data_IF_259925013399
#
_entry.id   IF_259925013399
#
_cell.length_a   1.000
_cell.length_b   1.000
_cell.length_c   1.000
_cell.angle_alpha   90.00
_cell.angle_beta   90.00
_cell.angle_gamma   90.00
#
_symmetry.space_group_name_H-M   'P 1'
#
loop_
_entity.id
_entity.type
_entity.pdbx_description
1 polymer ?
#
# COMPACT_ATOMS: atom_id res chain seq x y z
N UNK A 1 4.38 18.95 24.93
CA UNK A 1 5.35 17.78 25.12
C UNK A 1 7.05 17.91 24.35
N UNK A 2 7.57 17.47 25.04
CA UNK A 2 9.11 18.60 25.45
C UNK A 2 9.90 18.08 24.40
N UNK A 3 10.17 19.97 23.50
CA UNK A 3 11.18 20.16 22.39
C UNK A 3 12.92 19.71 22.60
N UNK A 4 12.88 18.25 23.10
CA UNK A 4 14.44 18.34 23.36
C UNK A 4 15.39 17.70 21.92
N UNK A 5 16.40 18.53 21.71
CA UNK A 5 17.07 18.94 20.91
C UNK A 5 17.48 17.04 20.09
N UNK A 6 16.63 16.91 19.66
CA UNK A 6 17.18 15.59 18.49
C UNK A 6 16.91 16.23 17.43
N UNK A 7 17.91 16.50 16.59
CA UNK A 7 17.97 16.41 15.27
C UNK A 7 16.93 15.60 14.36
N UNK A 8 15.51 16.00 13.91
CA UNK A 8 14.98 15.57 13.31
C UNK A 8 15.50 14.82 12.15
N UNK A 9 15.47 13.10 12.21
CA UNK A 9 16.53 12.22 10.97
C UNK A 9 14.84 12.53 9.95
N UNK A 10 15.16 13.21 9.27
CA UNK A 10 14.41 13.42 7.47
C UNK A 10 14.21 11.98 7.27
N UNK A 11 12.66 11.60 6.52
CA UNK A 11 12.71 10.61 6.08
C UNK A 11 12.80 10.01 4.86
N UNK A 12 14.23 9.41 4.94
CA UNK A 12 14.89 8.91 3.45
C UNK A 12 13.95 8.65 1.91
N UNK A 13 12.21 8.74 2.58
CA UNK A 13 11.40 8.45 1.72
C UNK A 13 10.86 9.65 0.75
N UNK A 14 11.05 10.81 1.46
CA UNK A 14 11.09 11.86 0.40
C UNK A 14 11.73 12.53 -0.18
N UNK A 15 12.88 11.34 -0.21
CA UNK A 15 14.38 11.79 -1.22
C UNK A 15 14.19 10.83 -1.86
N UNK A 16 13.61 9.62 -1.82
CA UNK A 16 14.11 8.34 -2.95
C UNK A 16 13.09 9.01 -3.90
N UNK A 17 13.87 8.41 -5.34
CA UNK A 17 13.58 8.19 -6.54
C UNK A 17 12.11 7.01 -6.60
N UNK A 18 11.43 7.37 -7.50
CA UNK A 18 10.47 6.62 -7.81
C UNK A 18 10.09 5.29 -7.70
N UNK A 19 11.17 4.86 -8.66
CA UNK A 19 11.41 3.40 -8.35
C UNK A 19 12.08 2.87 -7.06
N UNK A 20 12.64 3.40 -6.12
CA UNK A 20 13.11 2.99 -5.16
C UNK A 20 12.37 3.04 -3.87
N UNK A 21 11.48 4.37 -4.38
CA UNK A 21 10.12 4.69 -3.15
C UNK A 21 9.10 3.73 -3.47
N UNK A 22 8.41 3.31 -4.66
CA UNK A 22 7.51 2.36 -5.02
C UNK A 22 7.87 0.81 -4.91
N UNK A 23 8.73 0.66 -6.04
CA UNK A 23 8.92 -0.53 -6.23
C UNK A 23 9.89 -1.64 -5.52
N UNK A 24 11.59 -0.94 -5.27
CA UNK A 24 12.26 -1.66 -4.07
C UNK A 24 11.90 -1.48 -2.79
N UNK A 25 11.23 -0.71 -2.32
CA UNK A 25 11.25 -0.01 -0.85
C UNK A 25 12.49 0.25 -0.16
N UNK A 26 13.86 0.49 -1.06
CA UNK A 26 15.18 0.03 -0.80
C UNK A 26 15.20 1.46 0.30
N UNK A 27 14.43 2.27 0.70
CA UNK A 27 14.41 3.38 1.53
C UNK A 27 14.41 2.63 2.64
N UNK A 28 13.86 1.77 2.85
CA UNK A 28 14.21 1.11 4.37
C UNK A 28 14.67 0.20 5.11
N UNK A 29 15.91 -0.46 4.13
CA UNK A 29 17.64 -1.48 4.36
C UNK A 29 18.04 -0.35 4.96
N UNK A 30 18.30 0.37 5.40
CA UNK A 30 18.87 1.20 6.24
C UNK A 30 18.87 0.88 7.80
N UNK A 31 17.11 0.94 7.78
CA UNK A 31 16.44 0.76 9.34
C UNK A 31 16.71 -0.88 9.65
N UNK A 32 16.56 -1.68 8.41
CA UNK A 32 16.31 -3.20 8.73
C UNK A 32 17.98 -3.65 8.95
N UNK A 33 19.21 -3.02 8.23
CA UNK A 33 20.39 -3.41 8.98
C UNK A 33 20.65 -2.84 9.96
N UNK A 34 20.55 -1.58 10.57
CA UNK A 34 20.30 -1.51 12.05
C UNK A 34 19.93 -2.44 12.61
N UNK A 35 18.17 -2.47 12.74
CA UNK A 35 17.29 -3.37 13.56
C UNK A 35 17.68 -4.95 13.59
N UNK A 36 18.87 -5.48 12.35
CA UNK A 36 19.61 -6.92 12.92
C UNK A 36 21.20 -7.27 13.46
N UNK A 37 21.81 -5.93 13.88
CA UNK A 37 22.85 -5.71 14.67
C UNK A 37 22.76 -5.53 15.71
N UNK A 38 21.80 -4.30 16.25
CA UNK A 38 21.38 -3.59 17.42
C UNK A 38 20.15 -3.50 17.51
N UNK A 39 18.93 -3.93 18.94
CA UNK A 39 18.03 -3.03 19.00
C UNK A 39 17.66 -2.13 18.76
N UNK A 40 16.18 -1.56 18.47
CA UNK A 40 16.11 -0.56 17.54
C UNK A 40 15.68 0.53 19.53
N UNK A 41 16.18 1.82 18.71
CA UNK A 41 15.83 2.28 20.16
C UNK A 41 14.83 3.55 19.56
N UNK A 42 13.98 4.68 20.12
CA UNK A 42 12.96 5.84 19.96
C UNK A 42 13.95 6.75 18.94
N UNK A 43 15.03 6.80 19.05
CA UNK A 43 15.68 7.69 18.49
C UNK A 43 16.08 7.37 16.92
N UNK A 44 15.66 6.41 17.01
CA UNK A 44 16.28 5.40 15.43
C UNK A 44 14.95 5.73 14.61
N UNK A 45 13.97 6.02 14.99
CA UNK A 45 12.52 5.81 14.73
C UNK A 45 13.00 7.61 13.94
N UNK A 46 12.92 7.33 12.66
CA UNK A 46 11.90 8.38 12.06
C UNK A 46 10.57 9.24 11.87
N UNK A 47 10.94 10.41 11.19
CA UNK A 47 9.59 11.48 11.52
C UNK A 47 8.91 11.14 10.27
N UNK A 48 7.56 10.99 10.52
CA UNK A 48 6.55 10.97 9.62
C UNK A 48 6.54 11.56 8.53
N UNK A 49 6.04 11.37 7.31
CA UNK A 49 5.99 12.36 6.00
C UNK A 49 4.79 13.20 6.75
N UNK A 50 5.11 14.71 5.91
CA UNK A 50 3.76 15.55 6.56
C UNK A 50 2.70 15.51 5.87
N UNK A 51 2.83 14.69 4.59
CA UNK A 51 1.19 14.15 4.05
C UNK A 51 0.34 13.36 4.72
N UNK A 52 1.28 12.44 5.60
CA UNK A 52 0.93 11.11 6.53
C UNK A 52 0.81 11.94 8.18
N UNK A 53 0.96 13.17 8.36
CA UNK A 53 1.09 13.81 9.55
C UNK A 53 -0.08 13.89 10.08
N UNK A 54 -0.47 13.49 11.56
CA UNK A 54 -1.72 13.61 12.17
C UNK A 54 -2.46 14.95 12.09
N UNK A 55 -1.57 16.10 11.92
CA UNK A 55 -2.42 17.33 11.75
C UNK A 55 -2.90 17.65 10.06
N UNK A 56 -2.70 17.21 9.58
CA UNK A 56 -2.89 17.28 7.90
C UNK A 56 -4.21 16.25 7.72
N UNK A 57 -4.02 14.98 8.34
CA UNK A 57 -4.69 13.98 8.25
C UNK A 57 -6.30 14.93 9.04
N UNK A 58 -6.35 15.10 10.11
CA UNK A 58 -6.91 15.57 10.90
C UNK A 58 -8.10 16.72 10.15
N UNK A 59 -6.93 18.11 9.53
CA UNK A 59 -7.30 18.99 9.11
C UNK A 59 -8.04 18.93 8.10
N UNK A 60 -7.92 18.01 6.63
CA UNK A 60 -8.24 17.29 5.73
C UNK A 60 -10.00 16.57 6.05
N UNK A 61 -9.75 15.88 7.08
CA UNK A 61 -11.34 15.17 7.67
C UNK A 61 -11.97 15.98 8.27
N UNK A 62 -11.67 16.88 9.10
CA UNK A 62 -12.79 18.11 9.59
C UNK A 62 -13.12 18.93 8.73
N UNK A 63 -12.52 19.44 7.65
CA UNK A 63 -12.90 20.18 6.61
C UNK A 63 -14.27 19.44 5.67
N UNK A 64 -14.20 18.37 5.91
CA UNK A 64 -15.12 17.74 4.78
C UNK A 64 -16.10 17.60 5.95
N UNK A 65 -15.77 16.91 7.33
CA UNK A 65 -17.04 16.94 8.23
C UNK A 65 -18.06 18.11 8.54
N UNK A 66 -17.10 19.54 8.83
CA UNK A 66 -17.56 20.97 8.46
C UNK A 66 -18.87 21.45 7.37
N UNK A 67 -17.90 20.91 6.04
CA UNK A 67 -19.11 20.75 4.53
C UNK A 67 -20.23 19.93 5.08
N UNK A 68 -20.28 18.16 5.60
CA UNK A 68 -21.61 17.74 5.98
C UNK A 68 -22.42 18.32 6.63
N UNK A 69 -21.66 18.81 7.55
CA UNK A 69 -22.46 19.82 8.99
C UNK A 69 -23.65 20.76 8.47
N UNK A 70 -22.79 21.58 7.12
CA UNK A 70 -23.54 22.70 6.61
C UNK A 70 -24.81 22.67 5.73
N UNK A 71 -24.29 21.16 4.59
CA UNK A 71 -25.24 20.93 3.92
C UNK A 71 -26.38 20.29 4.21
N UNK A 72 -25.94 18.92 5.10
CA UNK A 72 -27.05 17.82 5.36
C UNK A 72 -27.59 17.91 6.47
N UNK A 73 -29.27 17.73 6.05
CA UNK A 73 -30.01 17.91 7.41
C UNK A 73 -29.68 17.01 8.58
N UNK A 74 -28.94 15.76 8.25
CA UNK A 74 -28.57 14.57 8.86
C UNK A 74 -27.13 14.32 8.97
N UNK A 75 -26.63 15.05 9.39
CA UNK A 75 -24.99 14.60 9.47
C UNK A 75 -24.49 13.23 9.57
N UNK A 76 -23.70 12.54 8.51
CA UNK A 76 -22.95 11.00 8.75
C UNK A 76 -21.26 11.14 8.24
N UNK A 77 -21.10 10.91 9.24
CA UNK A 77 -19.82 10.13 9.37
C UNK A 77 -18.92 9.67 8.15
N UNK A 78 -19.57 8.67 7.33
CA UNK A 78 -19.39 7.94 6.74
C UNK A 78 -18.99 8.48 4.94
N UNK A 79 -19.77 9.63 4.97
CA UNK A 79 -19.91 10.52 3.75
C UNK A 79 -18.68 11.34 3.44
N UNK A 80 -18.15 12.10 4.88
CA UNK A 80 -16.88 12.75 4.63
C UNK A 80 -15.58 11.90 4.76
N UNK A 81 -15.91 10.89 4.99
CA UNK A 81 -14.88 9.60 5.00
C UNK A 81 -14.36 9.01 4.13
N UNK A 82 -15.90 8.62 3.43
CA UNK A 82 -15.67 8.09 1.77
C UNK A 82 -15.14 9.65 0.46
N UNK A 83 -15.59 10.57 0.98
CA UNK A 83 -15.32 11.96 0.18
C UNK A 83 -13.37 11.93 0.60
N UNK A 84 -12.57 11.65 1.40
CA UNK A 84 -11.05 11.96 1.55
C UNK A 84 -10.43 10.65 1.40
N UNK A 85 -11.08 9.19 1.61
CA UNK A 85 -10.62 8.06 1.51
C UNK A 85 -10.77 7.17 0.50
N UNK A 86 -11.84 7.53 -0.32
CA UNK A 86 -12.86 6.88 -1.20
C UNK A 86 -12.19 6.58 -2.55
N UNK A 87 -11.61 7.44 -2.80
CA UNK A 87 -10.71 7.82 -4.45
C UNK A 87 -9.75 6.42 -3.81
N UNK A 88 -8.69 6.81 -3.26
CA UNK A 88 -7.74 6.08 -2.78
C UNK A 88 -8.00 4.24 -2.85
N UNK A 89 -9.12 4.19 -1.78
CA UNK A 89 -9.41 2.85 -2.05
C UNK A 89 -10.50 2.37 -2.84
N UNK A 90 -10.78 3.64 -4.23
CA UNK A 90 -11.42 2.80 -5.45
C UNK A 90 -10.57 2.06 -6.32
N UNK A 91 -9.48 2.89 -6.50
CA UNK A 91 -8.60 2.28 -7.10
C UNK A 91 -7.86 1.27 -6.64
N UNK A 92 -7.74 0.86 -5.59
CA UNK A 92 -6.80 -0.47 -4.51
C UNK A 92 -8.31 -1.73 -4.85
N UNK A 93 -9.05 -1.37 -4.74
CA UNK A 93 -10.56 -2.14 -4.95
C UNK A 93 -10.33 -2.46 -6.78
N UNK A 94 -10.44 -1.66 -7.64
CA UNK A 94 -10.51 -1.83 -9.18
C UNK A 94 -9.46 -3.13 -9.14
N UNK A 95 -7.78 -2.66 -8.56
CA UNK A 95 -6.84 -3.35 -8.64
C UNK A 95 -7.19 -4.49 -8.06
N UNK A 96 -8.11 -5.08 -6.94
CA UNK A 96 -7.74 -6.25 -6.48
C UNK A 96 -8.70 -7.21 -7.47
N UNK A 97 -9.69 -6.59 -7.87
CA UNK A 97 -10.42 -7.23 -8.42
C UNK A 97 -9.76 -7.83 -10.02
N UNK A 98 -9.04 -7.22 -10.63
CA UNK A 98 -8.10 -7.10 -11.87
C UNK A 98 -7.17 -8.48 -11.24
N UNK A 99 -6.21 -8.29 -10.23
CA UNK A 99 -5.58 -9.52 -9.91
C UNK A 99 -6.37 -10.59 -9.51
N UNK A 100 -7.16 -10.56 -8.92
CA UNK A 100 -8.42 -11.90 -8.92
C UNK A 100 -8.73 -12.68 -10.00
N UNK A 101 -8.71 -11.62 -11.23
CA UNK A 101 -9.14 -12.66 -12.84
C UNK A 101 -7.58 -12.72 -13.16
N UNK A 102 -6.47 -12.22 -12.79
CA UNK A 102 -5.40 -12.80 -13.25
C UNK A 102 -4.69 -13.99 -12.45
N UNK A 103 -5.16 -13.96 -11.86
CA UNK A 103 -4.80 -15.31 -10.75
C UNK A 103 -5.47 -16.79 -11.46
N UNK A 104 -6.96 -16.39 -11.56
CA UNK A 104 -8.01 -17.39 -12.12
C UNK A 104 -7.46 -17.97 -13.41
N UNK A 105 -6.61 -16.95 -14.52
CA UNK A 105 -6.18 -17.32 -15.39
C UNK A 105 -4.97 -18.05 -15.04
N UNK A 106 -3.62 -17.23 -14.21
CA UNK A 106 -2.55 -17.88 -13.88
C UNK A 106 -3.14 -19.86 -13.44
N UNK A 107 -4.01 -20.25 -12.89
CA UNK A 107 -4.50 -21.01 -12.15
C UNK A 107 -5.03 -22.23 -13.50
N UNK A 108 -5.47 -21.46 -14.72
CA UNK A 108 -5.65 -22.16 -15.94
C UNK A 108 -4.39 -22.84 -16.52
N UNK A 109 -3.36 -21.57 -16.61
CA UNK A 109 -2.12 -22.13 -16.71
C UNK A 109 -0.89 -23.25 -16.47
N UNK A 110 -1.56 -23.52 -15.38
CA UNK A 110 -0.88 -24.82 -14.61
C UNK A 110 -1.62 -25.61 -14.95
N UNK A 111 -2.59 -25.76 -15.22
CA UNK A 111 -3.08 -27.13 -15.49
C UNK A 111 -3.05 -27.68 -17.52
N UNK A 112 -2.49 -26.30 -17.88
CA UNK A 112 -2.21 -26.70 -19.15
C UNK A 112 -0.40 -27.29 -19.07
N UNK A 113 -0.02 -27.06 -17.81
CA UNK A 113 1.57 -27.63 -17.96
C UNK A 113 1.41 -28.96 -17.61
N UNK A 114 0.39 -28.86 -16.76
CA UNK A 114 0.36 -30.63 -16.14
C UNK A 114 0.27 -31.75 -17.03
N UNK A 115 -0.98 -31.00 -17.86
CA UNK A 115 -1.72 -31.71 -19.32
C UNK A 115 -0.32 -32.05 -20.15
N UNK A 116 0.66 -31.25 -20.45
CA UNK A 116 1.42 -31.27 -21.24
C UNK A 116 2.96 -32.29 -20.87
N UNK A 117 2.84 -32.29 -19.65
CA UNK A 117 3.62 -33.28 -19.19
C UNK A 117 2.89 -34.90 -18.76
N UNK A 118 2.11 -35.12 -18.59
CA UNK A 118 0.93 -36.28 -18.05
C UNK A 118 0.42 -36.68 -19.35
N UNK A 119 0.28 -36.47 -19.62
CA UNK A 119 -0.69 -36.87 -21.11
C UNK A 119 0.31 -36.99 -22.69
N UNK A 120 1.04 -38.36 -22.42
CA UNK A 120 1.65 -38.40 -23.63
C UNK A 120 0.99 -37.81 -24.61
N UNK A 121 1.51 -37.45 -26.07
CA UNK A 121 1.71 -36.90 -27.22
C UNK A 121 1.48 -35.52 -27.33
N UNK A 122 1.23 -34.85 -26.07
CA UNK A 122 1.56 -33.25 -26.23
C UNK A 122 2.81 -32.82 -26.65
N UNK A 123 2.79 -31.59 -26.81
CA UNK A 123 4.13 -30.65 -27.33
C UNK A 123 4.72 -30.43 -25.97
N UNK A 124 6.32 -31.17 -25.75
CA UNK A 124 6.77 -30.38 -24.57
C UNK A 124 7.03 -29.07 -24.45
N UNK A 125 7.89 -28.74 -26.17
CA UNK A 125 7.83 -27.04 -26.06
C UNK A 125 6.76 -26.34 -25.67
N UNK A 126 5.50 -26.42 -25.61
CA UNK A 126 4.36 -25.56 -25.51
C UNK A 126 4.75 -25.56 -23.91
N UNK A 127 4.66 -26.84 -23.44
CA UNK A 127 4.61 -26.87 -22.11
C UNK A 127 5.97 -25.87 -21.26
N UNK A 128 7.15 -25.94 -21.33
CA UNK A 128 8.03 -25.17 -21.03
C UNK A 128 7.60 -23.68 -21.29
N UNK A 129 7.65 -23.30 -22.86
CA UNK A 129 6.81 -22.33 -23.38
C UNK A 129 5.48 -21.81 -21.98
N UNK A 130 4.34 -22.05 -21.83
CA UNK A 130 3.94 -22.11 -21.00
C UNK A 130 4.57 -21.41 -19.55
N UNK A 131 4.58 -22.65 -19.08
CA UNK A 131 5.79 -22.23 -17.77
C UNK A 131 6.65 -20.98 -17.92
N UNK A 132 7.24 -20.81 -18.68
CA UNK A 132 8.12 -19.63 -18.75
C UNK A 132 7.51 -18.42 -18.81
N UNK A 133 6.09 -18.28 -19.83
CA UNK A 133 5.21 -17.25 -19.48
C UNK A 133 4.55 -16.90 -18.31
N UNK A 134 4.03 -18.08 -17.58
CA UNK A 134 3.56 -17.74 -16.14
C UNK A 134 4.71 -17.28 -15.40
N UNK A 135 5.60 -18.27 -15.32
CA UNK A 135 6.91 -17.39 -14.51
C UNK A 135 6.79 -16.08 -14.70
N UNK A 136 7.14 -15.30 -15.78
CA UNK A 136 7.15 -13.84 -15.79
C UNK A 136 6.04 -12.91 -15.78
N UNK A 137 4.59 -13.62 -16.12
CA UNK A 137 3.71 -13.47 -15.49
C UNK A 137 3.43 -12.80 -13.62
N UNK A 138 3.64 -13.73 -13.09
CA UNK A 138 4.14 -13.82 -12.02
C UNK A 138 4.40 -13.22 -10.95
N UNK A 139 5.94 -12.88 -12.23
CA UNK A 139 7.39 -11.86 -10.99
C UNK A 139 6.43 -10.35 -11.66
N UNK A 140 6.06 -10.27 -12.42
CA UNK A 140 5.14 -8.81 -13.13
C UNK A 140 4.26 -8.82 -12.07
N UNK A 141 3.43 -9.46 -11.38
CA UNK A 141 2.23 -9.35 -10.85
C UNK A 141 2.88 -9.02 -9.51
N UNK A 142 3.68 -9.78 -9.07
CA UNK A 142 4.48 -9.52 -7.92
C UNK A 142 5.09 -8.43 -7.44
N UNK A 143 5.39 -7.82 -8.47
CA UNK A 143 6.30 -6.39 -8.31
C UNK A 143 4.91 -5.26 -8.58
N UNK A 144 4.01 -5.27 -8.82
CA UNK A 144 2.56 -4.39 -8.74
C UNK A 144 2.14 -4.42 -7.88
N UNK A 145 1.54 -5.74 -6.91
CA UNK A 145 1.44 -6.29 -5.88
C UNK A 145 1.91 -5.47 -4.69
N UNK A 146 3.41 -4.91 -4.79
CA UNK A 146 3.82 -4.69 -3.30
C UNK A 146 3.54 -3.04 -3.34
N UNK A 147 3.73 -2.11 -4.23
CA UNK A 147 3.45 -0.87 -4.01
C UNK A 147 1.86 -0.96 -3.89
N UNK A 148 1.02 -1.39 -4.58
CA UNK A 148 -0.35 -1.28 -4.30
C UNK A 148 -1.18 -1.35 -2.80
N UNK A 149 -0.63 -2.76 -2.34
CA UNK A 149 -0.74 -3.56 -1.04
C UNK A 149 -0.43 -2.15 -0.05
N UNK A 150 0.77 -1.74 -0.21
CA UNK A 150 1.60 -1.22 0.64
C UNK A 150 0.80 0.78 0.44
N UNK A 151 0.15 0.96 -0.42
CA UNK A 151 -1.05 1.92 -0.60
C UNK A 151 -1.94 2.23 0.21
N UNK A 152 -2.67 0.73 -0.10
CA UNK A 152 -3.93 0.56 0.69
C UNK A 152 -3.81 0.25 2.40
N UNK A 153 -2.67 0.10 2.89
CA UNK A 153 -2.27 -0.39 4.44
C UNK A 153 -2.32 1.15 4.77
N UNK A 154 -1.25 1.99 3.92
CA UNK A 154 -1.15 3.39 4.74
C UNK A 154 -2.13 4.62 4.49
N UNK A 155 -3.38 3.90 3.54
CA UNK A 155 -4.81 4.67 3.33
C UNK A 155 -5.01 4.20 4.67
N UNK A 156 -5.44 2.68 4.83
CA UNK A 156 -5.83 2.36 6.13
C UNK A 156 -5.71 3.09 7.75
N UNK A 157 -4.26 3.46 7.67
CA UNK A 157 -3.71 4.17 9.01
C UNK A 157 -4.06 5.57 8.71
N UNK A 158 -3.87 6.03 7.55
CA UNK A 158 -4.11 7.38 7.23
C UNK A 158 -5.69 7.86 8.02
N UNK A 159 -6.56 7.01 8.09
CA UNK A 159 -8.08 6.96 8.31
C UNK A 159 -8.45 6.57 9.99
N UNK A 160 -7.73 5.78 10.12
CA UNK A 160 -7.66 5.35 11.47
C UNK A 160 -6.84 6.56 12.28
N UNK A 161 -5.71 7.26 11.99
CA UNK A 161 -5.07 8.47 12.34
C UNK A 161 -5.82 9.92 12.50
N UNK A 162 -6.80 9.97 10.92
CA UNK A 162 -7.81 10.87 11.23
C UNK A 162 -8.92 11.01 11.91
N UNK A 163 -9.04 10.05 11.99
CA UNK A 163 -10.56 9.50 13.24
C UNK A 163 -10.07 9.88 14.70
N UNK A 164 -8.85 9.13 14.98
CA UNK A 164 -8.44 9.43 16.45
C UNK A 164 -8.37 11.26 17.02
N UNK A 165 -7.62 11.43 15.64
CA UNK A 165 -7.19 12.90 15.78
C UNK A 165 -8.48 13.84 16.02
N UNK A 166 -9.81 13.43 15.42
CA UNK A 166 -10.36 14.39 15.40
C UNK A 166 -11.35 14.26 16.38
N UNK A 167 -11.46 13.19 17.31
CA UNK A 167 -12.33 12.52 18.06
C UNK A 167 -11.90 13.20 19.26
N UNK A 168 -10.11 13.19 19.39
CA UNK A 168 -9.33 13.71 20.82
C UNK A 168 -10.18 15.58 20.84
N UNK A 169 -9.45 16.08 19.42
CA UNK A 169 -9.84 17.30 19.45
C UNK A 169 -11.22 17.90 19.27
N UNK A 170 -12.06 17.27 19.62
CA UNK A 170 -14.05 17.46 19.77
C UNK A 170 -14.14 17.27 21.32
#
# INVERSE_FOLDING_TARGET
>A
MDKGNGQSLENPAAKANIYSANVSQSWMNGIFKKGSKEPLEETDIREVLERDSAHHLATKLQRAWDHEVKTSKKPRLLVPLIKVAGVKYFFSIVYVIIEMAARIIQSVFIGQIVGAFYVGGVDRNNGYLAATLLTLCTFIETIIHHPLFMESLRTGIDVRVALSAVVYNK
#
